data_IF_157900741313
#
_entry.id   IF_157900741313
#
_cell.length_a   1.000
_cell.length_b   1.000
_cell.length_c   1.000
_cell.angle_alpha   90.00
_cell.angle_beta   90.00
_cell.angle_gamma   90.00
#
_symmetry.space_group_name_H-M   'P 1'
#
loop_
_entity.id
_entity.type
_entity.pdbx_description
1 polymer ?
#
# COMPACT_ATOMS: atom_id res chain seq x y z
N UNK A 1 -65.31 8.64 28.04
CA UNK A 1 -64.26 8.69 28.03
C UNK A 1 -63.43 9.40 27.00
N UNK A 2 -62.41 10.27 27.12
CA UNK A 2 -62.10 11.18 25.96
C UNK A 2 -61.02 10.27 25.13
N UNK A 3 -60.58 10.56 23.82
CA UNK A 3 -59.35 10.13 23.22
C UNK A 3 -58.38 11.24 23.01
N UNK A 4 -57.53 11.91 23.78
CA UNK A 4 -56.46 12.43 24.25
C UNK A 4 -55.30 11.89 24.52
N UNK A 5 -54.72 10.86 24.13
CA UNK A 5 -53.48 10.94 24.07
C UNK A 5 -52.89 9.49 23.32
N UNK A 6 -52.59 9.88 22.10
CA UNK A 6 -51.77 8.91 21.08
C UNK A 6 -51.52 9.72 20.01
N UNK A 7 -50.77 10.60 20.34
CA UNK A 7 -49.48 11.46 19.67
C UNK A 7 -48.35 11.53 20.13
N UNK A 8 -47.60 10.77 20.71
CA UNK A 8 -46.22 11.20 21.50
C UNK A 8 -44.62 10.35 20.99
N UNK A 9 -45.59 9.07 20.77
CA UNK A 9 -44.40 7.69 21.36
C UNK A 9 -44.00 7.05 19.41
N UNK A 10 -45.07 7.51 18.74
CA UNK A 10 -44.39 7.32 17.10
C UNK A 10 -43.07 7.78 16.57
N UNK A 11 -42.48 9.18 16.99
CA UNK A 11 -41.76 10.04 16.50
C UNK A 11 -40.28 9.84 17.34
N UNK A 12 -39.97 9.28 18.22
CA UNK A 12 -39.23 8.51 18.84
C UNK A 12 -38.28 7.50 18.30
N UNK A 13 -39.19 6.65 18.16
CA UNK A 13 -38.10 4.83 17.40
C UNK A 13 -38.02 5.14 16.09
N UNK A 14 -38.73 5.53 14.92
CA UNK A 14 -38.52 6.23 13.74
C UNK A 14 -37.50 6.99 13.60
N UNK A 15 -36.74 7.99 14.78
CA UNK A 15 -35.57 8.77 14.53
C UNK A 15 -34.56 8.17 15.02
N UNK A 16 -34.56 6.54 16.05
CA UNK A 16 -33.41 5.62 16.68
C UNK A 16 -33.08 4.75 15.77
N UNK A 17 -34.29 4.46 15.00
CA UNK A 17 -34.41 3.22 13.72
C UNK A 17 -33.31 3.75 12.48
N UNK A 18 -33.56 5.15 12.26
CA UNK A 18 -32.93 5.59 11.23
C UNK A 18 -31.24 6.35 11.51
N UNK A 19 -30.81 6.25 12.83
CA UNK A 19 -29.70 6.48 12.84
C UNK A 19 -28.39 5.25 13.08
N UNK A 20 -29.51 4.28 13.68
CA UNK A 20 -28.58 2.93 13.49
C UNK A 20 -28.87 2.22 12.39
N UNK A 21 -29.90 2.72 11.47
CA UNK A 21 -29.58 1.96 9.94
C UNK A 21 -28.30 2.78 9.52
N UNK A 22 -28.29 4.00 9.46
CA UNK A 22 -26.74 5.29 8.90
C UNK A 22 -25.88 4.80 9.45
N UNK A 23 -25.35 4.13 10.52
CA UNK A 23 -23.85 3.52 11.15
C UNK A 23 -23.57 2.16 10.73
N UNK A 24 -24.40 1.16 10.41
CA UNK A 24 -24.37 0.12 9.60
C UNK A 24 -24.26 0.19 8.01
N UNK A 25 -24.45 1.44 7.49
CA UNK A 25 -24.29 1.22 5.85
C UNK A 25 -22.89 1.57 5.03
N UNK A 26 -21.47 2.04 6.10
CA UNK A 26 -20.42 2.24 5.05
C UNK A 26 -19.21 1.44 5.95
N UNK A 27 -19.57 -0.10 6.44
CA UNK A 27 -18.36 -0.56 5.94
C UNK A 27 -17.93 -0.60 5.00
N UNK A 28 -17.31 0.01 4.24
CA UNK A 28 -16.33 0.01 2.86
C UNK A 28 -15.11 -0.70 3.52
N UNK A 29 -14.80 -1.82 2.91
CA UNK A 29 -13.61 -2.38 3.13
C UNK A 29 -12.26 -1.60 2.96
N UNK A 30 -11.72 -1.33 4.28
CA UNK A 30 -10.44 -0.62 3.68
C UNK A 30 -9.34 -1.65 3.29
N UNK A 31 -9.66 -2.58 2.48
CA UNK A 31 -8.75 -3.76 1.92
C UNK A 31 -8.25 -2.68 0.15
N UNK A 32 -8.66 -1.37 0.31
CA UNK A 32 -7.89 -0.75 -0.98
C UNK A 32 -6.71 -0.79 -1.57
N UNK A 33 -5.81 -0.45 -0.13
CA UNK A 33 -4.47 -0.67 -0.17
C UNK A 33 -4.02 -2.21 0.30
N UNK A 34 -4.44 -3.44 0.34
CA UNK A 34 -3.54 -4.49 0.60
C UNK A 34 -2.84 -5.66 -0.51
N UNK A 35 -3.12 -6.64 -0.40
CA UNK A 35 -2.12 -7.28 -1.78
C UNK A 35 -3.04 -7.14 -2.99
N UNK A 36 -4.38 -7.38 -2.77
CA UNK A 36 -5.57 -6.94 -3.93
C UNK A 36 -5.43 -5.95 -4.47
N UNK A 37 -4.68 -4.94 -3.56
CA UNK A 37 -5.04 -3.76 -3.94
C UNK A 37 -3.93 -2.91 -4.95
N UNK A 38 -2.70 -3.80 -4.38
CA UNK A 38 -1.00 -3.53 -5.27
C UNK A 38 -1.56 -4.11 -6.70
N UNK A 39 -1.63 -5.34 -6.79
CA UNK A 39 -2.41 -6.09 -7.81
C UNK A 39 -3.20 -5.26 -8.94
N UNK A 40 -4.43 -5.08 -8.42
CA UNK A 40 -5.05 -4.34 -9.50
C UNK A 40 -4.78 -2.64 -9.84
N UNK A 41 -3.60 -2.19 -9.23
CA UNK A 41 -2.87 -0.94 -9.15
C UNK A 41 -1.88 -1.16 -10.53
N UNK A 42 -1.33 -2.38 -10.15
CA UNK A 42 -0.13 -2.91 -10.79
C UNK A 42 -0.84 -3.16 -12.41
N UNK A 43 -2.19 -3.83 -12.31
CA UNK A 43 -3.20 -4.74 -13.74
C UNK A 43 -3.03 -3.39 -14.63
N UNK A 44 -3.96 -2.32 -13.54
CA UNK A 44 -3.99 -1.21 -14.64
C UNK A 44 -3.33 -0.44 -15.23
N UNK A 45 -2.11 -0.70 -14.51
CA UNK A 45 -0.71 0.55 -15.07
C UNK A 45 -0.41 -0.43 -16.11
N UNK A 46 -0.26 -1.92 -16.53
CA UNK A 46 0.03 -2.88 -17.14
C UNK A 46 -0.69 -2.64 -18.24
N UNK A 47 -2.00 -2.35 -18.52
CA UNK A 47 -3.18 -2.27 -19.34
C UNK A 47 -3.00 -0.94 -19.96
N UNK A 48 -2.62 0.31 -19.26
CA UNK A 48 -2.27 1.32 -19.48
C UNK A 48 -1.07 1.95 -20.56
N UNK A 49 -0.02 1.05 -19.88
CA UNK A 49 1.23 0.80 -20.37
C UNK A 49 1.02 -0.21 -22.24
N UNK A 50 0.34 -0.46 -22.60
CA UNK A 50 0.37 -1.72 -23.57
C UNK A 50 0.90 -0.79 -24.95
N UNK A 51 1.23 -1.93 -25.61
CA UNK A 51 1.88 -1.52 -26.99
C UNK A 51 2.83 -0.48 -26.82
N UNK A 52 3.71 -0.03 -25.77
CA UNK A 52 4.56 1.46 -25.38
C UNK A 52 6.06 0.66 -25.32
N UNK A 53 6.80 1.24 -26.08
CA UNK A 53 8.31 0.88 -25.77
C UNK A 53 8.72 1.43 -24.03
N UNK A 54 7.78 1.81 -23.19
CA UNK A 54 7.92 1.77 -21.71
C UNK A 54 7.33 0.67 -21.29
N UNK A 55 6.05 -0.56 -21.74
CA UNK A 55 6.13 -1.79 -21.35
C UNK A 55 7.04 -2.43 -21.80
N UNK A 56 7.76 -2.58 -22.84
CA UNK A 56 8.91 -3.39 -23.39
C UNK A 56 9.92 -3.10 -22.65
N UNK A 57 10.67 -1.87 -21.99
CA UNK A 57 11.29 -1.99 -21.00
C UNK A 57 11.34 -2.29 -19.55
N UNK A 58 10.32 -2.09 -18.80
CA UNK A 58 9.70 -2.85 -17.76
C UNK A 58 9.16 -4.00 -17.86
N UNK A 59 9.50 -4.55 -18.85
CA UNK A 59 9.14 -6.46 -19.08
C UNK A 59 10.26 -7.04 -19.47
N UNK A 60 11.50 -6.03 -19.70
CA UNK A 60 12.58 -6.45 -19.89
C UNK A 60 13.76 -6.41 -18.39
N UNK A 61 13.18 -5.37 -17.49
CA UNK A 61 13.46 -5.23 -15.98
C UNK A 61 13.31 -6.11 -14.90
N UNK A 62 12.06 -6.52 -15.56
CA UNK A 62 10.90 -7.53 -14.50
C UNK A 62 11.43 -9.21 -15.09
N UNK A 63 11.95 -9.61 -16.10
CA UNK A 63 12.12 -10.44 -16.58
C UNK A 63 11.07 -11.54 -17.14
N UNK A 64 10.03 -10.39 -17.66
CA UNK A 64 9.05 -10.83 -17.97
C UNK A 64 7.56 -11.11 -17.39
N UNK A 65 7.73 -10.35 -15.73
CA UNK A 65 6.74 -10.37 -14.56
C UNK A 65 6.07 -9.15 -15.60
N UNK A 66 4.47 -9.34 -14.54
CA UNK A 66 3.48 -8.04 -14.84
C UNK A 66 4.00 -7.07 -13.77
N UNK A 67 3.33 -5.96 -13.93
CA UNK A 67 3.22 -5.09 -13.00
C UNK A 67 2.36 -5.18 -11.69
N UNK A 68 1.25 -5.94 -12.32
CA UNK A 68 0.39 -6.85 -11.87
C UNK A 68 1.08 -7.67 -9.98
N UNK A 69 1.82 -8.49 -10.43
CA UNK A 69 2.77 -9.27 -9.74
C UNK A 69 3.91 -8.28 -8.80
N UNK A 70 4.77 -7.60 -9.69
CA UNK A 70 5.73 -6.64 -9.33
C UNK A 70 5.04 -5.88 -8.51
N UNK A 71 3.69 -5.49 -8.08
CA UNK A 71 3.34 -4.48 -7.05
C UNK A 71 3.23 -5.39 -5.57
N UNK A 72 3.86 -6.37 -5.67
CA UNK A 72 3.35 -7.30 -4.04
C UNK A 72 4.70 -7.57 -3.95
N UNK A 73 6.07 -8.02 -4.66
CA UNK A 73 7.12 -7.99 -4.49
C UNK A 73 7.43 -7.80 -2.73
N UNK A 74 7.63 -6.16 -3.08
CA UNK A 74 8.03 -5.77 -1.40
C UNK A 74 6.99 -6.24 -0.02
N UNK A 75 6.06 -6.73 -0.41
CA UNK A 75 5.52 -7.35 0.88
C UNK A 75 5.77 -8.75 1.04
N UNK A 76 6.17 -9.54 -0.39
CA UNK A 76 6.73 -10.43 -0.02
C UNK A 76 8.09 -10.77 0.47
N UNK A 77 8.97 -10.23 0.18
CA UNK A 77 9.99 -10.42 0.71
C UNK A 77 10.48 -9.58 2.22
N UNK A 78 9.67 -9.02 2.62
CA UNK A 78 9.12 -8.78 3.58
C UNK A 78 9.19 -9.98 4.41
N UNK A 79 8.25 -10.85 3.82
CA UNK A 79 8.43 -12.20 4.48
C UNK A 79 9.42 -12.42 5.50
N UNK A 80 10.78 -12.33 4.41
CA UNK A 80 11.53 -12.90 4.81
C UNK A 80 12.33 -12.55 6.55
N UNK A 81 11.86 -11.28 6.78
CA UNK A 81 12.41 -11.19 7.93
C UNK A 81 12.40 -12.12 9.28
N UNK A 82 11.00 -12.48 9.27
CA UNK A 82 10.79 -13.96 10.24
C UNK A 82 11.78 -15.03 10.42
N UNK A 83 12.28 -15.70 8.82
CA UNK A 83 13.05 -16.84 9.22
C UNK A 83 14.80 -16.69 8.25
N UNK A 84 14.76 -15.54 7.32
CA UNK A 84 15.71 -15.16 6.83
C UNK A 84 14.98 -15.84 5.21
N UNK A 85 16.16 -15.47 4.42
CA UNK A 85 16.16 -15.61 3.21
C UNK A 85 16.01 -16.87 3.07
N UNK A 86 16.61 -17.51 3.48
CA UNK A 86 17.46 -19.04 2.90
C UNK A 86 16.92 -20.00 3.40
N UNK A 87 16.10 -19.77 3.91
CA UNK A 87 14.81 -20.81 4.95
C UNK A 87 13.68 -21.37 3.57
N UNK A 88 14.09 -22.82 3.50
CA UNK A 88 13.60 -23.24 2.25
C UNK A 88 11.69 -23.11 2.52
N UNK A 89 10.99 -22.48 3.53
CA UNK A 89 9.88 -22.41 3.68
C UNK A 89 9.74 -20.73 3.29
N UNK A 90 10.84 -19.82 3.08
CA UNK A 90 9.78 -18.49 2.54
C UNK A 90 9.77 -18.32 1.12
N UNK A 91 9.17 -17.52 0.82
CA UNK A 91 8.96 -17.24 -0.92
C UNK A 91 10.09 -17.43 -1.54
N UNK A 92 10.16 -17.60 -3.13
CA UNK A 92 10.70 -17.68 -3.59
C UNK A 92 10.38 -17.73 -5.35
N UNK A 93 10.92 -16.97 -5.91
CA UNK A 93 10.83 -16.50 -7.59
C UNK A 93 11.15 -17.84 -8.25
N UNK A 94 11.21 -18.65 -8.19
CA UNK A 94 11.62 -20.20 -8.97
C UNK A 94 11.65 -19.99 -9.95
N UNK A 95 10.30 -19.26 -10.65
CA UNK A 95 10.14 -19.14 -12.38
C UNK A 95 10.98 -17.74 -12.78
N UNK A 96 11.75 -17.12 -11.90
CA UNK A 96 12.34 -15.96 -12.43
C UNK A 96 13.67 -15.70 -11.62
N UNK A 97 15.12 -16.67 -11.59
CA UNK A 97 16.23 -16.97 -11.02
C UNK A 97 16.42 -15.79 -10.54
N UNK A 98 16.92 -14.62 -11.64
CA UNK A 98 17.52 -13.27 -11.99
C UNK A 98 16.63 -12.30 -11.16
N UNK A 99 15.36 -12.30 -10.99
CA UNK A 99 14.78 -11.53 -10.13
C UNK A 99 14.73 -11.90 -8.63
N UNK A 100 14.58 -13.31 -8.27
CA UNK A 100 15.18 -14.16 -7.08
C UNK A 100 16.03 -13.72 -6.06
N UNK A 101 17.28 -13.92 -6.91
CA UNK A 101 18.59 -13.87 -6.61
C UNK A 101 18.75 -12.08 -6.68
N UNK A 102 18.25 -11.25 -7.01
CA UNK A 102 18.33 -9.70 -6.82
C UNK A 102 17.84 -9.41 -5.69
N UNK A 103 16.36 -10.12 -5.25
CA UNK A 103 15.75 -9.70 -4.40
C UNK A 103 16.37 -9.98 -3.14
N UNK A 104 16.94 -11.15 -3.04
CA UNK A 104 17.85 -11.88 -2.07
C UNK A 104 19.02 -10.91 -1.82
N UNK A 105 20.03 -10.28 -2.66
CA UNK A 105 20.72 -9.36 -2.63
C UNK A 105 20.63 -8.14 -1.93
N UNK A 106 19.29 -7.67 -2.54
CA UNK A 106 18.63 -6.40 -2.14
C UNK A 106 18.46 -6.57 -0.46
N UNK A 107 17.78 -7.83 0.22
CA UNK A 107 17.10 -7.97 1.43
C UNK A 107 18.48 -8.21 2.51
N UNK A 108 19.51 -8.94 1.96
CA UNK A 108 21.07 -9.14 2.20
C UNK A 108 21.36 -7.82 2.68
N UNK A 109 21.49 -7.21 1.69
CA UNK A 109 21.93 -5.28 1.77
C UNK A 109 21.50 -4.67 2.25
N UNK A 110 19.96 -4.68 3.34
CA UNK A 110 18.99 -3.89 3.84
C UNK A 110 18.35 -4.68 5.14
N UNK A 111 19.08 -5.37 5.89
CA UNK A 111 18.20 -6.16 6.50
C UNK A 111 18.06 -5.07 8.22
N UNK A 112 16.45 -5.72 8.31
CA UNK A 112 16.41 -5.17 10.12
C UNK A 112 17.48 -4.94 11.00
N UNK A 113 18.01 -3.79 10.91
CA UNK A 113 18.63 -3.10 11.77
C UNK A 113 17.91 -2.26 13.35
N UNK A 114 17.88 -3.27 13.84
CA UNK A 114 16.71 -2.53 15.36
C UNK A 114 17.77 -1.16 15.56
N UNK A 115 19.15 -0.53 15.27
CA UNK A 115 19.37 0.60 15.54
C UNK A 115 19.40 2.22 15.19
N UNK A 116 18.36 2.77 15.44
CA UNK A 116 18.47 3.80 14.79
C UNK A 116 20.00 4.73 14.04
N UNK A 117 20.86 4.27 14.91
CA UNK A 117 22.31 4.91 14.63
C UNK A 117 22.86 4.31 13.67
N UNK A 118 22.57 3.50 12.58
CA UNK A 118 23.16 2.37 11.42
C UNK A 118 23.55 2.96 10.51
N UNK A 119 24.31 3.59 10.25
CA UNK A 119 24.93 3.64 8.73
C UNK A 119 24.25 3.28 7.67
N UNK A 120 23.76 1.64 7.83
CA UNK A 120 23.24 1.33 6.75
C UNK A 120 21.93 1.31 6.49
N UNK A 121 21.11 1.84 5.77
CA UNK A 121 19.47 2.11 5.52
C UNK A 121 19.00 0.21 6.19
N UNK A 122 17.99 0.46 6.94
CA UNK A 122 16.67 -0.04 6.86
C UNK A 122 15.87 -0.31 5.99
N UNK A 123 15.38 -1.59 5.77
CA UNK A 123 14.09 -1.74 4.80
C UNK A 123 13.09 -1.76 5.56
N UNK A 124 12.59 -1.67 7.01
CA UNK A 124 11.97 -1.27 7.20
C UNK A 124 11.73 0.90 7.90
N UNK A 125 12.81 1.71 7.68
CA UNK A 125 12.91 2.75 7.23
C UNK A 125 11.43 3.48 6.09
N UNK A 126 11.51 2.65 4.75
CA UNK A 126 10.98 2.90 3.71
C UNK A 126 9.62 2.22 3.88
N UNK A 127 8.37 3.24 4.38
CA UNK A 127 7.26 2.57 3.68
C UNK A 127 6.88 2.26 2.49
N UNK A 128 6.85 1.30 1.72
CA UNK A 128 6.49 0.75 0.08
C UNK A 128 5.96 1.22 -0.41
N UNK A 129 4.90 2.40 -0.35
CA UNK A 129 3.58 3.27 -0.68
C UNK A 129 3.58 4.92 -0.40
N UNK A 130 4.77 5.16 0.29
CA UNK A 130 4.20 6.86 0.46
C UNK A 130 4.32 7.65 -1.21
N UNK A 131 3.60 7.18 -2.12
CA UNK A 131 3.58 8.12 -3.68
C UNK A 131 2.26 8.79 -3.09
N UNK A 132 2.94 10.00 -2.81
CA UNK A 132 1.67 11.47 -3.07
C UNK A 132 1.36 11.31 -4.40
N UNK A 133 0.08 11.17 -4.68
CA UNK A 133 -0.20 12.13 -5.81
C UNK A 133 -1.00 13.11 -5.83
N UNK A 134 0.16 14.36 -5.77
CA UNK A 134 0.01 15.26 -5.83
C UNK A 134 -0.55 15.63 -7.55
N UNK A 135 -1.46 16.74 -7.83
CA UNK A 135 -1.59 16.89 -9.47
C UNK A 135 -0.23 17.04 -10.03
N UNK A 136 0.36 17.36 -11.55
CA UNK A 136 1.97 16.97 -12.00
C UNK A 136 2.15 18.37 -11.65
N UNK A 137 1.51 19.55 -11.33
CA UNK A 137 1.92 21.26 -11.58
C UNK A 137 2.67 21.57 -9.57
N UNK A 138 3.10 20.63 -8.83
CA UNK A 138 3.51 21.07 -7.36
C UNK A 138 4.69 20.33 -7.26
N UNK A 139 5.09 19.01 -8.23
CA UNK A 139 6.62 18.72 -7.67
C UNK A 139 7.50 19.21 -6.69
N UNK A 140 7.71 20.99 -7.79
CA UNK A 140 9.11 21.44 -7.30
C UNK A 140 8.94 21.98 -5.65
N UNK A 141 7.90 21.44 -5.21
CA UNK A 141 7.46 22.61 -3.41
C UNK A 141 7.72 21.30 -2.25
N UNK A 142 8.08 19.54 -2.86
CA UNK A 142 8.07 18.99 -2.16
C UNK A 142 9.48 18.59 -1.46
N UNK A 143 10.63 19.19 -2.02
CA UNK A 143 11.48 18.67 -1.78
C UNK A 143 12.65 19.64 -0.65
N UNK A 144 11.94 20.90 -0.08
CA UNK A 144 12.57 21.65 0.69
C UNK A 144 11.97 21.74 2.24
N UNK A 145 10.57 20.99 2.32
CA UNK A 145 10.29 21.50 3.89
C UNK A 145 10.57 20.26 5.18
N UNK A 146 11.31 19.50 5.07
CA UNK A 146 11.82 18.31 5.71
C UNK A 146 12.87 18.45 6.55
N UNK A 147 13.38 20.04 5.63
CA UNK A 147 15.04 20.39 6.68
C UNK A 147 15.08 21.62 7.15
N UNK A 148 13.69 22.03 7.93
CA UNK A 148 14.34 23.39 9.24
C UNK A 148 13.27 23.72 10.07
N UNK A 149 12.66 23.13 10.85
CA UNK A 149 11.56 23.69 11.57
C UNK A 149 12.18 24.46 12.24
N UNK A 150 12.63 25.83 12.04
CA UNK A 150 12.73 27.60 12.89
C UNK A 150 11.69 28.28 11.94
N UNK A 151 11.02 28.78 12.75
CA UNK A 151 10.18 29.92 12.49
C UNK A 151 10.48 30.60 13.28
N UNK A 152 11.31 31.73 12.71
CA UNK A 152 11.05 32.95 13.49
C UNK A 152 10.67 34.34 12.81
N UNK A 153 9.95 35.09 12.22
CA UNK A 153 9.15 36.66 11.61
C UNK A 153 8.77 36.80 9.93
#
# INVERSE_FOLDING_TARGET
MSPILKMKFASHSVALSAIILSTFGFAAPLCAYGPLGHEIVGAIADERLANTVTATKIRALLDGLSLEKAGVMPDEIKGWDKNGVDDPKSFHYARHPKIDKQLRDFWRANQQIDNMNSAAPSHHWFHYADVPVLPAQNTARAECVAANGTSSI
#
